data_IF_764640321041
#
_entry.id   IF_764640321041
#
_cell.length_a   1.000
_cell.length_b   1.000
_cell.length_c   1.000
_cell.angle_alpha   90.00
_cell.angle_beta   90.00
_cell.angle_gamma   90.00
#
_symmetry.space_group_name_H-M   'P 1'
#
loop_
_entity.id
_entity.type
_entity.pdbx_description
1 polymer ?
#
# COMPACT_ATOMS: atom_id res chain seq x y z
N UNK A 1 -2.09 19.55 -1.75
CA UNK A 1 -2.87 19.45 -0.96
C UNK A 1 -2.50 17.61 -1.05
N UNK A 2 -1.90 17.33 0.49
CA UNK A 2 -0.75 16.31 1.05
C UNK A 2 -1.93 15.02 0.84
N UNK A 3 -1.61 14.13 0.03
CA UNK A 3 -2.28 12.30 -0.29
C UNK A 3 -2.59 12.12 0.85
N UNK A 4 -1.74 12.28 1.85
CA UNK A 4 -1.86 11.34 3.12
C UNK A 4 -2.79 12.21 3.67
N UNK A 5 -3.05 13.43 3.64
CA UNK A 5 -4.10 14.06 4.39
C UNK A 5 -5.75 13.78 3.90
N UNK A 6 -5.52 13.68 2.62
CA UNK A 6 -6.70 13.27 1.76
C UNK A 6 -7.07 11.66 2.25
N UNK A 7 -6.26 11.06 2.33
CA UNK A 7 -6.07 9.95 2.83
C UNK A 7 -6.56 9.21 4.17
N UNK A 8 -6.15 10.22 5.27
CA UNK A 8 -6.20 9.86 6.30
C UNK A 8 -8.05 10.42 6.40
N UNK A 9 -8.76 11.58 6.14
CA UNK A 9 -10.16 12.68 5.93
C UNK A 9 -11.15 11.44 5.11
N UNK A 10 -10.23 10.61 4.40
CA UNK A 10 -11.29 9.92 3.43
C UNK A 10 -11.40 8.38 4.24
N UNK A 11 -10.44 7.76 5.30
CA UNK A 11 -10.73 6.91 5.86
C UNK A 11 -11.25 7.23 7.30
N UNK A 12 -12.11 8.30 6.87
CA UNK A 12 -13.15 9.09 8.63
C UNK A 12 -11.84 9.40 9.80
N UNK A 13 -10.81 10.04 9.62
CA UNK A 13 -10.20 11.05 10.07
C UNK A 13 -8.94 10.13 10.75
N UNK A 14 -8.02 10.97 11.96
CA UNK A 14 -7.02 10.40 12.66
C UNK A 14 -7.42 9.10 13.38
N UNK A 15 -8.10 9.39 14.27
CA UNK A 15 -8.73 8.17 15.25
C UNK A 15 -9.03 7.11 14.69
N UNK A 16 -10.28 6.80 13.63
CA UNK A 16 -10.12 5.81 13.00
C UNK A 16 -9.09 4.89 12.48
N UNK A 17 -8.37 5.59 11.28
CA UNK A 17 -7.07 5.38 11.21
C UNK A 17 -5.91 4.78 12.03
N UNK A 18 -5.69 5.56 13.10
CA UNK A 18 -4.94 5.03 14.17
C UNK A 18 -5.21 3.42 15.08
N UNK A 19 -6.55 3.17 14.51
CA UNK A 19 -7.06 2.07 15.33
C UNK A 19 -7.18 0.98 14.63
N UNK A 20 -7.30 1.40 13.21
CA UNK A 20 -7.03 0.15 11.82
C UNK A 20 -5.71 -0.38 11.78
N UNK A 21 -4.73 0.90 11.82
CA UNK A 21 -3.49 0.62 11.88
C UNK A 21 -2.58 0.08 13.53
N UNK A 22 -3.51 0.22 14.14
CA UNK A 22 -2.67 -0.52 15.49
C UNK A 22 -1.81 0.33 16.59
N UNK A 23 -2.03 1.59 16.19
CA UNK A 23 -0.88 2.97 16.22
C UNK A 23 -1.48 3.84 17.32
N UNK A 24 -0.62 4.78 17.79
CA UNK A 24 -1.22 6.13 18.73
C UNK A 24 -1.81 7.34 17.50
N UNK A 25 -3.13 7.73 18.14
CA UNK A 25 -3.57 9.12 17.04
C UNK A 25 -2.57 10.13 16.98
N UNK A 26 -1.70 10.05 17.90
CA UNK A 26 0.00 11.24 17.45
C UNK A 26 0.80 11.04 16.46
N UNK A 27 1.02 9.61 16.50
CA UNK A 27 1.84 8.93 14.98
C UNK A 27 0.73 9.14 13.72
N UNK A 28 -0.26 9.54 13.56
CA UNK A 28 -1.28 9.53 12.45
C UNK A 28 -1.31 11.41 12.18
N UNK A 29 -1.07 11.95 13.25
CA UNK A 29 -0.79 13.55 13.02
C UNK A 29 0.18 13.69 12.49
N UNK A 30 1.27 13.14 12.61
CA UNK A 30 2.28 13.48 12.46
C UNK A 30 3.04 12.98 10.90
N UNK A 31 2.41 11.79 10.62
CA UNK A 31 1.76 11.47 9.08
C UNK A 31 1.09 12.41 8.40
N UNK A 32 0.42 12.69 8.90
CA UNK A 32 -0.84 14.12 8.05
C UNK A 32 0.48 15.51 7.81
N UNK A 33 0.93 16.01 9.12
CA UNK A 33 1.87 17.24 9.36
C UNK A 33 3.08 17.10 8.64
N UNK A 34 3.69 16.07 7.95
CA UNK A 34 4.72 15.69 7.53
C UNK A 34 5.86 15.69 8.82
N UNK A 35 5.99 15.46 9.66
CA UNK A 35 6.80 15.57 10.87
C UNK A 35 7.65 14.10 11.26
N UNK A 36 6.94 13.01 10.52
CA UNK A 36 6.96 11.52 10.06
C UNK A 36 6.51 10.77 8.74
N UNK A 37 7.52 10.19 8.47
CA UNK A 37 7.35 9.55 7.32
C UNK A 37 6.39 8.29 7.27
N UNK A 38 5.26 8.07 6.47
CA UNK A 38 4.29 6.99 6.72
C UNK A 38 5.48 5.53 6.68
N UNK A 39 4.71 4.53 7.43
CA UNK A 39 5.99 3.76 7.32
C UNK A 39 4.95 2.74 6.16
N UNK A 40 5.91 1.82 5.10
CA UNK A 40 5.52 1.02 4.43
C UNK A 40 3.84 -0.08 4.45
N UNK A 41 4.06 -0.51 6.22
CA UNK A 41 3.05 -1.52 6.16
C UNK A 41 2.04 -0.61 6.53
N UNK A 42 1.61 0.94 6.87
CA UNK A 42 0.29 1.32 6.70
C UNK A 42 0.14 2.00 5.86
N UNK A 43 0.98 2.18 4.84
CA UNK A 43 0.27 2.81 3.83
C UNK A 43 -0.75 1.61 2.95
N UNK A 44 -0.20 0.05 3.10
CA UNK A 44 -1.06 -0.77 2.72
C UNK A 44 -2.48 -0.62 3.61
N UNK A 45 -2.34 -0.69 4.83
CA UNK A 45 -3.45 -0.37 5.82
C UNK A 45 -4.58 0.73 5.21
N UNK A 46 -4.05 1.84 5.23
CA UNK A 46 -4.66 3.24 4.53
C UNK A 46 -4.85 3.19 2.80
N UNK A 47 -4.36 2.50 2.11
CA UNK A 47 -5.39 1.90 1.11
C UNK A 47 -6.32 1.08 1.16
N UNK A 48 -6.51 0.10 1.95
CA UNK A 48 -7.22 -0.66 1.78
C UNK A 48 -8.39 0.08 2.55
N UNK A 49 -8.42 0.97 3.48
CA UNK A 49 -9.35 2.02 3.95
C UNK A 49 -10.16 2.75 3.15
N UNK A 50 -9.10 3.36 2.31
CA UNK A 50 -9.60 4.29 1.06
C UNK A 50 -10.56 2.83 -0.18
N UNK A 51 -10.63 1.93 -0.07
CA UNK A 51 -10.90 1.05 -1.21
C UNK A 51 -10.03 1.03 -2.13
N UNK A 52 -8.56 1.52 -2.37
CA UNK A 52 -7.81 1.90 -3.43
C UNK A 52 -7.89 3.34 -4.20
N UNK A 53 -8.51 4.05 -3.89
CA UNK A 53 -8.50 5.31 -4.21
C UNK A 53 -7.25 6.04 -3.48
N UNK A 54 -6.75 6.18 -2.69
CA UNK A 54 -5.57 6.09 -2.86
C UNK A 54 -4.74 5.11 -2.52
N UNK A 55 -3.79 5.28 -3.50
CA UNK A 55 -2.53 4.22 -3.36
C UNK A 55 -1.51 4.74 -2.99
N UNK A 56 -0.82 3.28 -2.13
CA UNK A 56 0.49 3.67 -2.02
C UNK A 56 1.51 4.01 -2.49
N UNK A 57 1.41 4.32 -3.91
CA UNK A 57 2.15 5.25 -4.49
C UNK A 57 1.94 7.04 -4.46
N UNK A 58 0.86 6.91 -4.01
CA UNK A 58 0.64 8.46 -3.89
C UNK A 58 0.81 8.60 -2.32
N UNK A 59 0.86 7.85 -1.52
CA UNK A 59 1.29 8.27 -0.15
C UNK A 59 2.59 8.10 0.19
N UNK A 60 3.41 7.59 -0.57
CA UNK A 60 5.02 7.71 -0.72
C UNK A 60 5.70 8.04 -2.07
N UNK A 61 5.70 8.85 -2.69
CA UNK A 61 6.59 9.60 -3.93
C UNK A 61 7.87 9.63 -3.72
N UNK A 62 8.46 9.33 -2.51
CA UNK A 62 9.71 9.01 -2.06
C UNK A 62 10.47 7.53 -2.88
N UNK A 63 9.90 6.71 -2.99
CA UNK A 63 9.88 5.26 -3.04
C UNK A 63 9.90 5.32 -4.63
N UNK A 64 10.71 4.85 -5.49
CA UNK A 64 10.50 4.84 -6.93
C UNK A 64 9.84 3.64 -7.62
N UNK A 65 8.71 3.75 -7.44
CA UNK A 65 7.60 2.20 -7.95
C UNK A 65 7.99 2.24 -9.80
N UNK A 66 8.67 3.18 -10.08
CA UNK A 66 8.56 2.70 -11.20
C UNK A 66 9.38 1.11 -11.57
N UNK A 67 10.73 1.25 -10.71
CA UNK A 67 11.78 0.62 -10.69
C UNK A 67 11.05 -0.63 -10.12
N UNK A 68 10.30 -0.55 -9.43
CA UNK A 68 9.75 -1.80 -8.58
C UNK A 68 8.72 -2.55 -9.55
N UNK A 69 8.14 -1.92 -10.19
CA UNK A 69 7.66 -2.61 -11.27
C UNK A 69 8.49 -3.32 -12.08
N UNK A 70 9.75 -2.78 -12.62
CA UNK A 70 10.40 -3.65 -13.82
C UNK A 70 11.43 -4.76 -12.97
N UNK A 71 11.68 -4.83 -11.36
CA UNK A 71 11.81 -6.03 -10.82
C UNK A 71 10.64 -7.36 -10.66
N UNK A 72 10.23 -7.89 -11.93
CA UNK A 72 9.39 -8.97 -11.86
C UNK A 72 10.73 -10.10 -11.36
N UNK A 73 9.84 -10.68 -10.03
CA UNK A 73 10.59 -12.15 -9.58
C UNK A 73 11.10 -13.05 -11.18
N UNK A 74 12.07 -13.35 -10.63
CA UNK A 74 12.27 -14.66 -12.67
C UNK A 74 11.62 -15.83 -12.08
N UNK A 75 10.43 -15.47 -11.31
CA UNK A 75 9.85 -17.08 -11.06
C UNK A 75 8.48 -17.54 -12.02
N UNK A 76 8.32 -17.40 -12.97
CA UNK A 76 7.32 -18.23 -13.72
C UNK A 76 8.24 -18.32 -15.41
N UNK A 77 9.39 -19.57 -15.12
CA UNK A 77 10.18 -19.97 -16.47
C UNK A 77 10.03 -21.75 -15.87
N UNK A 78 9.31 -21.91 -15.39
CA UNK A 78 9.32 -23.78 -14.66
C UNK A 78 7.96 -23.93 -14.85
N UNK A 79 6.68 -24.08 -14.81
CA UNK A 79 5.86 -24.84 -15.58
C UNK A 79 5.32 -24.91 -16.54
N UNK A 80 5.51 -26.31 -17.11
CA UNK A 80 4.85 -26.82 -18.05
C UNK A 80 3.84 -27.34 -17.78
N UNK A 81 2.64 -26.91 -17.20
CA UNK A 81 1.35 -28.13 -17.34
C UNK A 81 0.61 -28.02 -18.72
N UNK A 82 1.82 -29.00 -19.65
CA UNK A 82 1.14 -30.04 -20.88
C UNK A 82 0.98 -31.16 -19.99
N UNK A 83 0.00 -31.26 -19.18
CA UNK A 83 -0.54 -33.08 -19.14
C UNK A 83 -1.53 -33.00 -20.65
N UNK A 84 -1.01 -33.23 -21.60
CA UNK A 84 -2.01 -34.07 -22.76
C UNK A 84 -1.18 -34.88 -22.60
N UNK A 85 -1.79 -36.48 -22.54
CA UNK A 85 -1.88 -37.66 -23.16
C UNK A 85 -3.06 -38.49 -22.35
N UNK A 86 -4.27 -38.76 -23.08
CA UNK A 86 -4.53 -39.29 -23.99
C UNK A 86 -3.74 -41.05 -24.31
N UNK A 87 -4.74 -41.75 -24.17
CA UNK A 87 -4.75 -43.73 -24.39
C UNK A 87 -4.34 -44.38 -22.91
N UNK A 88 -4.58 -45.26 -22.42
CA UNK A 88 -5.82 -46.31 -23.25
C UNK A 88 -6.98 -46.77 -22.15
#
# INVERSE_FOLDING_TARGET
>A
MNAITEAINGAGGPAKVSRACGVSVQAVCFWRDGLRTLPADQCITLEKLNQGRIRCEDLRPDVDWAYLRTIQSPQELAQPSTSTKEVE
#
